data_IF_795680494363
#
_entry.id   IF_795680494363
#
_cell.length_a   1.000
_cell.length_b   1.000
_cell.length_c   1.000
_cell.angle_alpha   90.00
_cell.angle_beta   90.00
_cell.angle_gamma   90.00
#
_symmetry.space_group_name_H-M   'P 1'
#
loop_
_entity.id
_entity.type
_entity.pdbx_description
1 polymer ?
#
# COMPACT_ATOMS: atom_id res chain seq x y z
N UNK A 1 -8.05 14.15 -14.61
CA UNK A 1 -7.64 13.11 -13.76
C UNK A 1 -6.81 11.73 -14.65
N UNK A 2 -7.32 10.75 -15.36
CA UNK A 2 -6.51 9.92 -15.14
C UNK A 2 -5.24 10.30 -16.38
N UNK A 3 -5.26 11.20 -17.44
CA UNK A 3 -3.81 11.64 -17.97
C UNK A 3 -2.14 11.88 -16.80
N UNK A 4 -3.01 12.54 -15.73
CA UNK A 4 -2.08 12.39 -14.87
C UNK A 4 -1.45 11.22 -13.97
N UNK A 5 -2.43 10.12 -13.61
CA UNK A 5 -2.32 8.84 -13.36
C UNK A 5 -1.71 8.26 -14.29
N UNK A 6 -2.11 8.25 -15.48
CA UNK A 6 -1.36 7.40 -16.67
C UNK A 6 0.24 7.89 -16.79
N UNK A 7 0.43 8.77 -16.66
CA UNK A 7 1.89 9.75 -16.76
C UNK A 7 3.06 9.59 -15.44
N UNK A 8 2.06 9.34 -14.32
CA UNK A 8 3.25 9.00 -13.15
C UNK A 8 2.96 7.43 -12.80
N UNK A 9 2.14 6.38 -13.02
CA UNK A 9 1.85 5.19 -12.52
C UNK A 9 2.87 4.10 -12.96
N UNK A 10 4.20 4.14 -14.40
CA UNK A 10 4.69 3.50 -14.44
C UNK A 10 6.18 3.73 -13.77
N UNK A 11 6.26 4.77 -13.12
CA UNK A 11 7.66 5.63 -12.29
C UNK A 11 7.75 6.01 -10.91
N UNK A 12 6.35 5.21 -10.62
CA UNK A 12 6.20 4.99 -8.88
C UNK A 12 6.62 3.89 -8.63
N UNK A 13 7.56 4.34 -7.33
CA UNK A 13 8.04 3.09 -6.84
C UNK A 13 7.44 2.54 -5.27
N UNK A 14 6.40 3.55 -4.75
CA UNK A 14 5.75 3.35 -3.91
C UNK A 14 4.30 4.89 -3.29
N UNK A 15 3.93 4.53 -2.91
CA UNK A 15 3.09 5.57 -2.27
C UNK A 15 3.46 6.07 -1.11
N UNK A 16 3.50 6.77 -0.33
CA UNK A 16 4.13 7.10 1.04
C UNK A 16 2.79 7.59 2.13
N UNK A 17 3.11 7.37 3.27
CA UNK A 17 2.19 7.31 4.43
C UNK A 17 2.87 7.67 5.83
N UNK A 18 2.31 9.03 6.17
CA UNK A 18 3.42 9.54 7.00
C UNK A 18 2.40 10.66 7.68
N UNK A 19 3.01 11.02 8.98
CA UNK A 19 2.01 12.33 9.88
C UNK A 19 3.81 13.17 10.02
N UNK A 20 3.46 14.07 9.89
CA UNK A 20 5.02 15.40 10.13
C UNK A 20 5.10 15.49 11.28
N UNK A 21 4.20 15.35 12.40
CA UNK A 21 4.54 15.78 13.82
C UNK A 21 5.01 14.65 14.71
N UNK A 22 4.54 13.70 13.66
CA UNK A 22 5.81 12.33 14.61
C UNK A 22 7.69 12.41 14.51
N UNK A 23 7.87 12.24 15.59
CA UNK A 23 9.19 12.53 15.79
C UNK A 23 10.32 11.65 14.78
N UNK A 24 11.34 12.27 13.67
CA UNK A 24 11.99 11.65 13.12
C UNK A 24 11.55 11.12 12.03
N UNK A 25 10.09 11.63 11.40
CA UNK A 25 9.51 11.37 10.04
C UNK A 25 10.01 11.91 9.23
N UNK A 26 10.28 12.88 9.38
CA UNK A 26 11.05 14.00 8.44
C UNK A 26 12.73 13.66 7.91
N UNK A 27 13.01 12.66 9.01
CA UNK A 27 14.47 11.89 8.58
C UNK A 27 14.41 10.96 7.92
N UNK A 28 13.13 10.19 7.88
CA UNK A 28 12.77 8.89 7.15
C UNK A 28 12.13 9.91 5.66
N UNK A 29 11.66 10.19 5.64
CA UNK A 29 11.33 10.76 4.45
C UNK A 29 12.83 11.31 3.53
N UNK A 30 13.45 11.86 4.57
CA UNK A 30 14.88 12.52 3.62
C UNK A 30 15.86 11.31 3.73
N UNK A 31 15.87 10.35 4.08
CA UNK A 31 16.50 9.12 4.04
C UNK A 31 15.81 8.18 2.64
N UNK A 32 14.60 8.13 2.58
CA UNK A 32 13.84 7.69 1.41
C UNK A 32 13.54 8.49 0.05
N UNK A 33 14.07 9.58 0.33
CA UNK A 33 14.15 10.65 -1.03
C UNK A 33 15.88 10.55 -2.02
N UNK A 34 16.58 10.62 -0.55
CA UNK A 34 18.06 10.10 -1.06
C UNK A 34 18.39 8.89 -1.58
N UNK A 35 16.96 7.73 -1.68
CA UNK A 35 17.25 6.12 -2.07
C UNK A 35 16.91 6.32 -3.56
N UNK A 36 15.63 7.08 -3.59
CA UNK A 36 14.53 7.02 -4.77
C UNK A 36 14.79 8.15 -5.77
N UNK A 37 15.82 8.81 -5.82
CA UNK A 37 16.49 9.62 -6.81
C UNK A 37 15.97 10.31 -7.91
N UNK A 38 15.86 9.00 -8.83
CA UNK A 38 15.63 9.13 -9.78
C UNK A 38 13.96 8.56 -10.41
N UNK A 39 13.16 8.20 -9.15
CA UNK A 39 11.95 7.15 -9.50
C UNK A 39 11.23 8.03 -8.66
N UNK A 40 9.76 8.25 -8.64
CA UNK A 40 8.26 8.91 -8.22
C UNK A 40 8.05 8.09 -7.03
N UNK A 41 7.98 8.80 -5.83
CA UNK A 41 7.25 8.35 -4.81
C UNK A 41 5.74 9.13 -4.95
N UNK A 42 4.81 8.23 -4.84
CA UNK A 42 3.24 8.91 -4.41
C UNK A 42 2.64 9.81 -3.24
N UNK A 43 2.68 11.25 -3.41
CA UNK A 43 2.04 11.29 -2.40
C UNK A 43 0.32 11.77 -2.31
N UNK A 44 -0.59 11.01 -1.32
CA UNK A 44 -1.44 10.62 -1.45
C UNK A 44 -2.66 12.54 -1.31
N UNK A 45 -3.59 12.64 -2.03
CA UNK A 45 -3.89 14.08 -1.81
C UNK A 45 -4.33 14.45 -0.51
N UNK A 46 -4.69 13.75 1.04
CA UNK A 46 -4.92 14.49 2.14
C UNK A 46 -3.87 14.91 2.33
N UNK A 47 -2.39 13.88 2.11
CA UNK A 47 -1.25 14.27 2.78
C UNK A 47 -0.67 15.47 1.94
N UNK A 48 -0.81 15.38 1.05
CA UNK A 48 -0.38 16.66 -0.02
C UNK A 48 -1.33 18.00 0.69
N UNK A 49 -3.18 17.88 1.06
CA UNK A 49 -3.28 19.17 1.15
C UNK A 49 -2.70 19.61 2.48
N UNK A 50 -2.56 18.42 3.53
CA UNK A 50 -2.17 18.50 4.97
C UNK A 50 -1.04 19.22 5.08
N UNK A 51 -0.27 18.68 4.29
CA UNK A 51 1.70 19.26 4.81
C UNK A 51 1.95 20.01 3.69
N UNK A 52 1.48 20.34 2.67
CA UNK A 52 1.74 21.45 1.47
C UNK A 52 2.71 22.05 1.95
N UNK A 53 2.98 22.92 2.92
CA UNK A 53 3.49 24.20 2.90
C UNK A 53 4.98 23.64 3.27
N UNK A 54 5.01 22.72 4.54
CA UNK A 54 6.13 22.01 5.19
C UNK A 54 6.82 20.90 3.57
N UNK A 55 6.01 20.61 3.08
CA UNK A 55 6.76 19.49 1.83
C UNK A 55 7.45 20.46 0.61
N UNK A 56 7.32 21.75 0.51
CA UNK A 56 6.79 22.47 -0.71
C UNK A 56 8.79 22.59 -1.12
N UNK A 57 9.63 22.27 -0.42
CA UNK A 57 11.02 21.92 -0.83
C UNK A 57 10.96 20.44 -0.94
N UNK A 58 10.61 19.43 -0.77
CA UNK A 58 10.06 18.22 -1.72
C UNK A 58 9.65 18.22 -2.70
N UNK A 59 8.66 19.18 -2.73
CA UNK A 59 7.82 18.65 -3.97
C UNK A 59 8.46 19.65 -5.29
N UNK A 60 9.62 20.93 -4.91
CA UNK A 60 10.23 21.30 -6.16
C UNK A 60 11.09 20.60 -7.30
N UNK A 61 10.95 19.08 -6.74
CA UNK A 61 12.03 18.22 -7.07
C UNK A 61 11.86 16.74 -7.45
N UNK A 62 12.57 16.08 -7.92
CA UNK A 62 12.12 14.31 -7.65
C UNK A 62 12.05 14.41 -6.52
N UNK A 63 11.60 13.36 -5.45
CA UNK A 63 10.85 12.21 -5.79
C UNK A 63 9.47 12.04 -5.60
N UNK A 64 8.93 13.06 -4.79
CA UNK A 64 7.43 13.17 -3.74
C UNK A 64 7.10 14.04 -4.81
N UNK A 65 5.71 12.97 -5.12
CA UNK A 65 5.00 13.84 -6.57
C UNK A 65 3.29 13.75 -5.90
N UNK A 66 3.06 14.69 -5.81
CA UNK A 66 1.06 14.90 -5.55
C UNK A 66 0.78 13.58 -6.67
N UNK A 67 0.11 12.67 -6.44
CA UNK A 67 -0.63 11.60 -6.84
C UNK A 67 -2.44 12.21 -7.18
N UNK A 68 -2.47 11.14 -7.63
CA UNK A 68 -4.67 11.75 -7.62
C UNK A 68 -5.54 10.84 -7.85
N UNK A 69 -6.38 10.45 -7.60
CA UNK A 69 -7.23 9.61 -8.12
C UNK A 69 -7.59 8.81 -9.29
N UNK A 70 -7.30 8.03 -10.06
CA UNK A 70 -7.41 7.64 -11.29
C UNK A 70 -8.93 7.87 -11.73
N UNK A 71 -9.73 7.17 -11.11
CA UNK A 71 -11.22 7.63 -10.94
C UNK A 71 -12.16 7.93 -9.64
N UNK A 72 -13.17 8.62 -10.13
CA UNK A 72 -14.01 9.14 -8.36
C UNK A 72 -14.39 7.97 -7.62
N UNK A 73 -14.54 6.53 -8.12
CA UNK A 73 -15.50 5.44 -7.20
C UNK A 73 -14.34 5.44 -6.24
N UNK A 74 -13.41 5.36 -6.52
CA UNK A 74 -11.55 5.12 -5.85
C UNK A 74 -11.80 6.22 -4.57
N UNK A 75 -12.28 7.19 -4.74
CA UNK A 75 -12.35 8.46 -3.44
C UNK A 75 -13.58 8.00 -2.97
N UNK A 76 -14.60 7.81 -3.44
CA UNK A 76 -16.08 7.83 -2.96
C UNK A 76 -15.92 6.21 -1.78
N UNK A 77 -15.37 5.36 -2.56
CA UNK A 77 -14.80 4.27 -1.58
C UNK A 77 -13.90 4.12 -0.43
N UNK A 78 -12.77 5.38 -0.72
CA UNK A 78 -11.48 6.14 1.32
C UNK A 78 -13.08 6.64 1.79
N UNK A 79 -14.15 7.25 1.55
CA UNK A 79 -14.84 7.92 2.24
C UNK A 79 -15.74 6.83 3.11
N UNK A 80 -16.52 5.89 2.22
CA UNK A 80 -17.31 5.01 2.81
C UNK A 80 -16.65 4.18 3.57
N UNK A 81 -15.00 3.94 3.41
CA UNK A 81 -14.56 3.01 4.17
C UNK A 81 -14.14 3.90 5.27
N UNK A 82 -13.48 4.66 5.47
CA UNK A 82 -13.13 6.03 6.75
C UNK A 82 -14.36 5.83 7.92
N UNK A 83 -15.44 6.15 6.99
CA UNK A 83 -16.57 5.88 8.14
C UNK A 83 -17.93 5.10 8.55
N UNK A 84 -16.88 3.59 8.00
CA UNK A 84 -17.47 2.16 8.43
C UNK A 84 -16.19 1.80 9.23
N UNK A 85 -15.04 1.96 9.64
CA UNK A 85 -14.26 1.50 9.97
C UNK A 85 -13.29 1.90 11.14
N UNK A 86 -13.01 1.96 12.52
CA UNK A 86 -12.05 2.82 12.81
C UNK A 86 -10.77 2.97 12.32
N UNK A 87 -10.71 3.02 11.64
CA UNK A 87 -8.92 3.18 10.56
C UNK A 87 -9.42 4.46 9.92
N UNK A 88 -8.20 5.64 10.04
CA UNK A 88 -8.16 7.01 9.35
C UNK A 88 -8.19 7.46 8.03
N UNK A 89 -9.05 7.69 7.40
CA UNK A 89 -8.87 8.48 6.25
C UNK A 89 -7.78 8.08 5.22
N UNK A 90 -6.79 8.76 5.98
CA UNK A 90 -4.92 8.89 5.36
C UNK A 90 -4.65 7.20 5.04
N UNK A 91 -5.46 6.35 6.05
CA UNK A 91 -4.46 5.06 5.72
C UNK A 91 -5.00 4.21 4.56
N UNK A 92 -6.92 4.31 4.44
CA UNK A 92 -7.45 4.00 3.40
C UNK A 92 -6.94 4.66 1.86
N UNK A 93 -6.91 5.70 2.33
CA UNK A 93 -6.86 6.64 0.75
C UNK A 93 -5.34 5.83 0.23
N UNK A 94 -4.04 6.42 1.11
CA UNK A 94 -2.49 5.01 0.62
C UNK A 94 -2.77 3.88 0.56
N UNK A 95 -3.95 3.51 0.61
CA UNK A 95 -3.59 1.61 0.55
C UNK A 95 -4.33 1.56 -1.11
N UNK A 96 -5.67 2.20 -0.88
CA UNK A 96 -6.59 2.39 -2.55
C UNK A 96 -5.41 2.70 -3.22
N UNK A 97 -4.64 3.91 -3.17
CA UNK A 97 -3.71 4.72 -4.25
C UNK A 97 -3.11 3.82 -4.32
N UNK A 98 -2.30 2.86 -3.64
CA UNK A 98 -0.91 2.18 -3.53
C UNK A 98 -1.35 0.90 -4.43
N UNK A 99 -2.48 0.47 -4.03
CA UNK A 99 -3.16 -0.66 -5.04
C UNK A 99 -3.33 0.11 -6.64
N UNK A 100 -4.11 1.06 -6.61
CA UNK A 100 -4.27 1.61 -8.17
C UNK A 100 -3.26 1.86 -9.50
N UNK A 101 -2.00 2.71 -8.14
CA UNK A 101 -0.49 2.75 -8.67
C UNK A 101 0.57 1.82 -8.83
N UNK A 102 -0.11 0.17 -8.84
CA UNK A 102 0.91 -0.94 -8.74
C UNK A 102 2.09 -0.71 -8.17
N UNK A 103 1.82 -0.21 -6.80
CA UNK A 103 3.30 0.25 -6.22
C UNK A 103 2.86 -0.07 -4.49
N UNK A 104 3.79 -0.58 -3.87
CA UNK A 104 4.18 -1.05 -2.19
C UNK A 104 3.53 0.20 -1.62
N UNK A 105 3.01 0.12 -0.50
CA UNK A 105 2.68 1.30 0.73
C UNK A 105 3.54 1.78 1.44
N UNK A 106 4.89 2.53 1.47
CA UNK A 106 5.44 2.97 2.20
C UNK A 106 5.07 3.81 3.58
N UNK A 107 5.17 3.60 4.74
CA UNK A 107 4.82 4.02 6.04
C UNK A 107 6.02 4.55 6.96
N UNK A 108 5.61 5.67 7.04
CA UNK A 108 7.46 6.31 7.34
C UNK A 108 6.66 6.33 9.01
N UNK A 109 7.45 6.29 9.91
CA UNK A 109 6.96 6.45 11.54
C UNK A 109 6.25 4.71 12.03
N UNK A 110 5.70 5.54 12.87
CA UNK A 110 5.01 4.17 13.72
C UNK A 110 3.44 4.41 14.03
N UNK A 111 2.83 5.58 13.88
CA UNK A 111 1.70 6.37 14.29
C UNK A 111 0.60 5.65 13.59
N UNK A 112 0.56 5.12 12.14
CA UNK A 112 -0.20 4.64 11.01
C UNK A 112 0.07 3.02 11.23
N UNK A 113 1.00 2.29 12.13
CA UNK A 113 0.89 0.62 11.87
C UNK A 113 0.14 -0.13 12.53
N UNK A 114 -0.57 0.28 13.85
CA UNK A 114 -1.10 -0.53 14.43
C UNK A 114 -2.88 -0.71 14.05
N UNK A 115 -2.86 0.04 12.84
CA UNK A 115 -4.15 0.05 11.52
C UNK A 115 -3.68 -0.57 10.55
N UNK A 116 -2.26 -0.54 9.87
CA UNK A 116 -2.11 -1.48 9.07
C UNK A 116 -2.00 -3.13 9.71
N UNK A 117 -1.40 -3.00 10.83
CA UNK A 117 -1.34 -3.93 11.27
C UNK A 117 -2.65 -5.18 11.48
N UNK A 118 -3.84 -4.37 12.25
CA UNK A 118 -4.99 -5.07 12.08
C UNK A 118 -5.71 -5.15 11.07
N UNK A 119 -5.70 -4.44 9.35
CA UNK A 119 -5.85 -4.82 8.32
C UNK A 119 -4.72 -5.82 7.79
N UNK A 120 -3.81 -6.55 8.06
CA UNK A 120 -3.23 -7.07 7.30
C UNK A 120 -3.51 -8.73 7.63
N UNK A 121 -2.75 -9.39 6.75
CA UNK A 121 -3.19 -10.80 6.60
C UNK A 121 -1.86 -11.71 6.53
N UNK A 122 -1.12 -10.88 6.21
CA UNK A 122 0.46 -11.69 7.10
C UNK A 122 1.79 -10.66 7.27
N UNK A 123 2.72 -10.81 7.90
CA UNK A 123 4.00 -9.99 8.61
C UNK A 123 5.16 -10.73 8.02
N UNK A 124 6.07 -9.96 7.56
CA UNK A 124 7.42 -10.46 7.03
C UNK A 124 7.86 -9.59 8.15
N UNK A 125 8.86 -10.13 9.30
CA UNK A 125 9.38 -9.84 10.30
C UNK A 125 11.00 -10.30 10.25
N UNK A 126 12.01 -8.85 10.14
CA UNK A 126 13.26 -8.98 10.65
C UNK A 126 13.68 -9.74 11.98
N UNK A 127 14.57 -11.02 11.51
CA UNK A 127 15.87 -11.25 12.74
C UNK A 127 16.20 -10.51 13.87
N UNK A 128 15.75 -11.13 14.89
CA UNK A 128 16.01 -9.54 15.97
C UNK A 128 18.18 -9.51 15.92
N UNK A 129 18.49 -10.21 15.28
CA UNK A 129 20.09 -10.04 14.94
C UNK A 129 20.22 -9.39 14.12
N UNK A 130 19.36 -9.17 13.42
CA UNK A 130 19.71 -8.63 12.17
C UNK A 130 19.46 -7.24 11.49
N UNK A 131 20.55 -5.98 10.94
CA UNK A 131 20.22 -5.05 10.85
C UNK A 131 20.22 -4.10 9.64
N UNK A 132 19.48 -4.54 8.84
CA UNK A 132 19.38 -3.64 7.46
C UNK A 132 20.40 -2.39 7.16
N UNK A 133 21.19 -3.32 6.07
CA UNK A 133 22.30 -2.25 5.82
C UNK A 133 21.62 -1.39 4.17
N UNK A 134 22.16 -0.49 3.58
CA UNK A 134 21.59 0.28 2.32
C UNK A 134 21.18 -0.49 1.00
N UNK A 135 21.96 -1.95 1.34
CA UNK A 135 21.80 -2.62 0.12
C UNK A 135 20.55 -3.88 0.09
N UNK A 136 20.53 -4.29 1.70
CA UNK A 136 19.39 -4.94 1.77
C UNK A 136 18.35 -4.14 1.69
N UNK A 137 18.20 -3.30 2.72
CA UNK A 137 16.72 -2.07 2.37
C UNK A 137 16.59 -1.98 0.28
N UNK A 138 17.38 -1.28 -0.39
CA UNK A 138 17.61 -1.46 -1.76
C UNK A 138 17.30 -2.77 -2.27
N UNK A 139 17.26 -3.59 -1.80
CA UNK A 139 16.61 -5.27 -2.42
C UNK A 139 15.63 -5.09 -2.20
N UNK A 140 15.14 -5.38 -0.77
CA UNK A 140 13.91 -5.76 -0.31
C UNK A 140 12.78 -5.17 -0.76
N UNK A 141 13.20 -3.28 -0.85
CA UNK A 141 11.94 -2.46 -1.34
C UNK A 141 11.86 -3.18 -3.14
N UNK A 142 12.86 -3.25 -3.58
CA UNK A 142 12.81 -3.56 -4.97
C UNK A 142 11.68 -5.11 -4.75
N UNK A 143 11.78 -5.96 -4.22
CA UNK A 143 10.68 -6.97 -3.91
C UNK A 143 9.75 -6.98 -3.74
N UNK A 144 9.42 -5.96 -2.39
CA UNK A 144 8.01 -5.23 -2.56
C UNK A 144 7.28 -4.93 -3.42
N UNK A 145 8.30 -4.13 -4.67
CA UNK A 145 7.43 -3.16 -5.95
C UNK A 145 7.21 -4.54 -6.95
N UNK A 146 8.35 -5.69 -6.91
CA UNK A 146 7.81 -6.84 -8.02
C UNK A 146 6.61 -7.78 -6.78
N UNK A 147 6.56 -7.98 -5.88
CA UNK A 147 5.15 -8.56 -5.34
C UNK A 147 4.19 -7.75 -5.73
N UNK A 148 3.68 -6.36 -5.65
CA UNK A 148 2.56 -6.08 -5.96
C UNK A 148 2.20 -6.52 -7.82
N UNK A 149 3.55 -6.16 -8.46
CA UNK A 149 3.47 -5.98 -9.64
C UNK A 149 2.97 -7.37 -10.35
N UNK A 150 3.69 -8.94 -9.82
CA UNK A 150 2.97 -9.74 -9.96
C UNK A 150 2.15 -10.22 -9.67
N UNK A 151 1.35 -9.93 -8.65
CA UNK A 151 -0.45 -10.26 -8.17
C UNK A 151 -1.27 -9.11 -8.87
N UNK A 152 -0.78 -8.26 -9.09
CA UNK A 152 -2.09 -7.31 -9.67
C UNK A 152 -3.25 -7.50 -10.10
N UNK A 153 -2.60 -7.71 -11.51
CA UNK A 153 -3.68 -8.20 -12.23
C UNK A 153 -4.65 -9.26 -12.05
N UNK A 154 -4.22 -10.32 -11.62
CA UNK A 154 -5.15 -11.50 -11.24
C UNK A 154 -5.58 -11.20 -10.16
N UNK A 155 -5.13 -10.31 -8.83
CA UNK A 155 -5.78 -9.46 -7.96
C UNK A 155 -7.12 -8.79 -8.11
N UNK A 156 -6.90 -8.60 -9.56
CA UNK A 156 -8.05 -7.42 -9.75
C UNK A 156 -9.15 -7.77 -10.83
N UNK A 157 -8.71 -8.87 -11.43
CA UNK A 157 -9.60 -9.63 -11.67
C UNK A 157 -10.60 -10.80 -11.11
N UNK A 158 -9.47 -10.93 -9.93
CA UNK A 158 -10.64 -11.72 -9.18
C UNK A 158 -11.47 -11.08 -8.28
N UNK A 159 -10.77 -9.15 -8.07
CA UNK A 159 -12.10 -8.32 -7.30
C UNK A 159 -12.98 -8.10 -8.45
N UNK A 160 -12.93 -8.10 -9.38
CA UNK A 160 -13.97 -7.66 -10.82
C UNK A 160 -14.89 -8.97 -11.04
N UNK A 161 -14.48 -10.21 -10.98
CA UNK A 161 -15.09 -11.55 -11.38
C UNK A 161 -16.17 -11.57 -9.35
N UNK A 162 -15.85 -11.08 -8.16
CA UNK A 162 -16.21 -10.87 -7.38
C UNK A 162 -17.43 -10.06 -6.90
N UNK A 163 -17.34 -8.75 -7.37
CA UNK A 163 -17.92 -7.65 -7.94
C UNK A 163 -19.43 -7.85 -8.90
N UNK A 164 -18.74 -8.08 -9.99
CA UNK A 164 -19.53 -8.04 -10.76
C UNK A 164 -20.73 -9.53 -11.07
N UNK A 165 -20.32 -10.86 -10.35
CA UNK A 165 -20.95 -11.60 -9.78
C UNK A 165 -21.67 -11.67 -8.45
N UNK A 166 -22.46 -10.56 -8.05
CA UNK A 166 -23.11 -10.16 -7.06
C UNK A 166 -24.21 -11.47 -6.28
N UNK A 167 -24.04 -12.53 -7.22
CA UNK A 167 -24.93 -13.81 -7.21
C UNK A 167 -23.83 -15.30 -7.16
N UNK A 168 -22.58 -14.70 -6.64
CA UNK A 168 -21.48 -15.71 -6.06
C UNK A 168 -21.85 -16.33 -4.81
N UNK A 169 -22.12 -17.35 -4.70
CA UNK A 169 -22.24 -17.60 -3.38
C UNK A 169 -20.94 -17.42 -2.26
N UNK A 170 -21.25 -17.47 -0.66
CA UNK A 170 -20.33 -17.13 0.29
C UNK A 170 -19.09 -17.31 0.32
N UNK A 171 -19.65 -19.18 0.01
CA UNK A 171 -18.60 -20.17 -0.32
C UNK A 171 -17.54 -19.91 -1.85
N UNK A 172 -17.66 -19.34 -2.75
CA UNK A 172 -17.01 -18.78 -3.67
C UNK A 172 -15.89 -17.76 -3.64
N UNK A 173 -16.53 -16.83 -2.66
CA UNK A 173 -15.93 -15.36 -2.16
C UNK A 173 -14.65 -15.90 -1.41
N UNK A 174 -15.08 -17.05 -0.49
CA UNK A 174 -14.29 -17.18 0.59
C UNK A 174 -12.98 -17.94 -0.25
N UNK A 175 -13.54 -19.19 -0.93
CA UNK A 175 -12.27 -19.66 -1.84
C UNK A 175 -11.50 -18.36 -2.59
N UNK A 176 -11.82 -17.30 -3.16
CA UNK A 176 -11.33 -16.88 -3.71
C UNK A 176 -10.22 -15.77 -2.07
N UNK A 177 -10.35 -15.84 -1.43
CA UNK A 177 -9.62 -14.85 -0.52
C UNK A 177 -9.08 -16.20 0.47
N UNK A 178 -9.52 -17.42 -0.01
CA UNK A 178 -8.42 -18.46 0.67
C UNK A 178 -6.85 -18.33 -0.59
N UNK A 179 -7.49 -18.47 -1.57
CA UNK A 179 -6.05 -18.39 -2.49
C UNK A 179 -5.45 -17.32 -2.48
N UNK A 180 -6.19 -16.32 -2.28
CA UNK A 180 -5.29 -14.87 -2.01
C UNK A 180 -4.03 -14.86 -0.71
N UNK A 181 -4.45 -15.45 0.33
CA UNK A 181 -4.29 -15.74 1.74
C UNK A 181 -2.82 -16.74 1.01
N UNK A 182 -3.00 -17.63 0.38
CA UNK A 182 -2.18 -18.61 0.11
C UNK A 182 -0.90 -18.23 -0.59
N UNK A 183 -1.50 -16.99 -2.13
CA UNK A 183 -0.75 -16.38 -2.65
C UNK A 183 0.43 -15.64 -1.71
N UNK A 184 -0.02 -14.93 -0.98
CA UNK A 184 0.88 -13.94 0.22
C UNK A 184 1.61 -15.21 1.33
N UNK A 185 1.10 -16.05 1.66
CA UNK A 185 1.82 -16.88 2.23
C UNK A 185 3.34 -17.54 1.48
N UNK A 186 3.33 -18.00 0.07
CA UNK A 186 4.09 -17.96 -0.98
C UNK A 186 4.93 -16.82 -1.19
N UNK A 187 4.42 -15.33 -1.05
CA UNK A 187 5.22 -14.37 -1.17
C UNK A 187 6.24 -14.09 -0.66
N UNK A 188 5.72 -14.43 0.79
CA UNK A 188 6.73 -14.33 1.76
C UNK A 188 8.37 -14.28 1.90
N UNK A 189 8.17 -15.87 1.15
CA UNK A 189 9.28 -16.42 0.80
C UNK A 189 10.39 -15.81 0.13
N UNK A 190 9.98 -14.87 -0.41
CA UNK A 190 11.18 -13.73 -1.38
C UNK A 190 11.69 -13.42 -0.31
N UNK A 191 11.73 -12.93 0.52
CA UNK A 191 12.63 -12.35 2.04
C UNK A 191 12.82 -13.54 2.97
N UNK A 192 13.28 -14.59 2.36
CA UNK A 192 14.05 -15.50 2.97
C UNK A 192 15.32 -14.68 4.05
N UNK A 193 15.93 -14.14 3.29
CA UNK A 193 17.82 -13.50 4.06
C UNK A 193 17.20 -12.68 4.77
N UNK A 194 15.97 -11.93 5.50
CA UNK A 194 15.82 -11.61 6.51
C UNK A 194 14.58 -11.84 7.41
N UNK A 195 13.83 -12.92 6.57
CA UNK A 195 12.31 -13.16 7.31
C UNK A 195 12.62 -14.13 8.63
N UNK A 196 12.48 -14.54 9.86
CA UNK A 196 12.15 -14.62 10.61
C UNK A 196 10.65 -14.84 11.70
N UNK A 197 10.55 -15.93 12.64
CA UNK A 197 9.17 -16.00 13.06
C UNK A 197 9.21 -15.01 14.68
N UNK A 198 10.14 -14.35 14.95
CA UNK A 198 9.98 -13.61 15.80
C UNK A 198 11.34 -12.47 15.04
N UNK A 199 10.52 -11.10 15.98
CA UNK A 199 11.33 -9.55 15.65
C UNK A 199 10.45 -8.51 15.11
N UNK A 200 10.79 -7.92 14.59
CA UNK A 200 10.55 -6.29 13.88
C UNK A 200 9.64 -6.50 12.83
N UNK A 201 8.33 -6.18 12.97
CA UNK A 201 7.57 -5.69 11.47
C UNK A 201 8.52 -5.27 10.39
N UNK A 202 8.50 -5.56 9.51
CA UNK A 202 8.96 -4.41 8.59
C UNK A 202 7.82 -4.63 6.81
N UNK A 203 7.59 -5.95 7.12
CA UNK A 203 6.11 -5.77 5.58
C UNK A 203 4.95 -6.47 5.92
N UNK A 204 4.16 -5.87 5.64
CA UNK A 204 2.87 -5.91 5.54
C UNK A 204 2.29 -6.93 4.72
N UNK A 205 1.37 -7.42 4.20
CA UNK A 205 0.52 -7.71 2.93
C UNK A 205 -1.03 -7.46 3.49
N UNK A 206 -1.71 -6.38 2.84
CA UNK A 206 -2.97 -6.02 3.43
C UNK A 206 -3.58 -6.47 1.61
N UNK A 207 -4.41 -7.51 1.96
CA UNK A 207 -5.47 -7.99 1.02
C UNK A 207 -7.17 -7.07 1.19
N UNK A 208 -7.28 -5.89 0.59
CA UNK A 208 -7.97 -5.21 0.34
C UNK A 208 -9.58 -5.87 -0.07
N UNK A 209 -9.50 -6.54 -1.00
CA UNK A 209 -10.93 -7.62 -1.24
C UNK A 209 -11.17 -7.97 0.46
N UNK A 210 -10.11 -8.82 1.22
CA UNK A 210 -10.71 -9.09 2.35
C UNK A 210 -11.07 -8.40 3.13
N UNK A 211 -10.59 -7.09 3.22
CA UNK A 211 -10.99 -5.86 3.85
C UNK A 211 -12.58 -5.45 4.01
N UNK A 212 -13.04 -5.22 2.51
CA UNK A 212 -13.88 -4.97 1.87
C UNK A 212 -15.43 -5.51 1.93
N UNK A 213 -14.63 -7.20 2.59
CA UNK A 213 -15.74 -8.27 1.76
C UNK A 213 -17.58 -8.47 2.31
N UNK A 214 -17.48 -7.13 3.50
CA UNK A 214 -18.92 -7.10 4.05
C UNK A 214 -19.62 -5.73 3.25
N UNK A 215 -18.91 -5.22 2.32
CA UNK A 215 -19.86 -3.96 1.51
C UNK A 215 -19.47 -4.26 0.05
N UNK A 216 -18.81 -5.60 -0.19
CA UNK A 216 -18.40 -5.75 -2.07
C UNK A 216 -20.19 -5.26 -2.67
N UNK A 217 -21.55 -5.50 -2.27
CA UNK A 217 -22.61 -4.95 -2.60
C UNK A 217 -22.95 -3.65 -3.16
N UNK A 218 -21.84 -2.72 -2.79
CA UNK A 218 -22.06 -1.06 -2.84
C UNK A 218 -21.02 -1.25 -3.97
N UNK A 219 -19.99 -1.87 -4.01
CA UNK A 219 -18.58 -1.52 -5.08
C UNK A 219 -19.57 -2.16 -6.95
N UNK A 220 -18.48 -1.26 -7.76
CA UNK A 220 -18.59 -1.29 -8.96
C UNK A 220 -17.25 -1.67 -9.47
N UNK A 221 -16.98 -2.15 -10.76
CA UNK A 221 -16.09 -3.22 -11.19
C UNK A 221 -14.77 -1.74 -11.03
N UNK A 222 -15.03 -0.62 -11.11
CA UNK A 222 -14.01 0.25 -11.11
C UNK A 222 -13.15 0.50 -9.92
N UNK A 223 -13.87 0.32 -9.10
CA UNK A 223 -13.15 -0.63 -7.77
C UNK A 223 -12.30 -0.91 -7.14
N UNK A 224 -12.04 -2.10 -8.49
CA UNK A 224 -11.34 -3.62 -8.08
C UNK A 224 -9.98 -3.04 -8.44
N UNK A 225 -9.98 -1.60 -9.13
CA UNK A 225 -8.39 -0.88 -9.18
C UNK A 225 -8.14 -0.73 -7.76
N UNK A 226 -8.64 -0.52 -6.87
CA UNK A 226 -8.15 -0.39 -5.32
C UNK A 226 -8.35 -1.53 -4.01
N UNK A 227 -8.70 -2.99 -5.02
CA UNK A 227 -8.63 -4.32 -3.97
C UNK A 227 -7.51 -4.94 -4.59
N UNK A 228 -6.40 -4.70 -4.81
CA UNK A 228 -5.14 -5.17 -4.86
C UNK A 228 -4.46 -6.03 -3.45
N UNK A 229 -4.02 -7.56 -3.64
CA UNK A 229 -3.13 -7.24 -2.25
C UNK A 229 -1.84 -6.36 -2.29
N UNK A 230 -2.10 -5.47 -1.32
CA UNK A 230 -0.77 -4.46 -1.21
C UNK A 230 0.17 -4.54 -0.24
N UNK A 231 1.94 -4.69 -0.72
CA UNK A 231 2.62 -5.18 0.39
C UNK A 231 3.25 -3.70 1.09
N UNK A 232 2.97 -2.97 2.10
CA UNK A 232 2.91 -2.28 3.01
C UNK A 232 4.40 -2.61 3.69
N UNK A 233 5.58 -1.43 3.43
CA UNK A 233 6.69 -1.54 4.18
C UNK A 233 6.90 -0.70 5.04
N UNK A 234 6.71 -0.93 6.08
CA UNK A 234 7.10 -0.23 7.56
C UNK A 234 8.75 0.65 7.55
N UNK A 235 8.80 1.51 7.44
CA UNK A 235 10.16 2.30 7.34
C UNK A 235 10.21 2.73 8.68
N UNK A 236 11.00 2.23 9.85
CA UNK A 236 10.86 3.23 11.34
C UNK A 236 12.19 4.19 11.39
N UNK A 237 12.17 5.12 12.14
CA UNK A 237 12.98 6.48 12.05
C UNK A 237 13.90 6.23 12.59
#
# INVERSE_FOLDING_TARGET
>A
MFAKYAALVKNLRGVVLFDLREEGVKNSIKWLMNRFKYRNLGLPPSLFEKYKDELEDYLKGRPLRRIVYPVIELKDMVETLSNNFSTPFEVFEALILASSYISPLLVLGSRFIPYIESLSSEVVRICKDKVMDVRQWKLHLRIADYSIIDIYEQSVMEAMEVISKFKLGSLEIEQILRNRREKIKIDTNRYWRIKCSEGKPFLYYVDMLSVVKNILKYLSENHAAGLSIVPVVRISP
#
